data_IF_721335204700
#
_entry.id   IF_721335204700
#
_cell.length_a   1.000
_cell.length_b   1.000
_cell.length_c   1.000
_cell.angle_alpha   90.00
_cell.angle_beta   90.00
_cell.angle_gamma   90.00
#
_symmetry.space_group_name_H-M   'P 1'
#
loop_
_entity.id
_entity.type
_entity.pdbx_description
1 polymer ?
#
# COMPACT_ATOMS: atom_id res chain seq x y z
N UNK A 1 0.92 -17.15 21.45
CA UNK A 1 0.80 -15.75 20.10
C UNK A 1 0.59 -16.17 19.19
N UNK A 2 -0.37 -15.89 18.19
CA UNK A 2 -0.66 -16.19 16.59
C UNK A 2 0.50 -16.03 16.19
N UNK A 3 0.88 -16.72 15.31
CA UNK A 3 2.43 -16.53 14.44
C UNK A 3 1.31 -16.39 13.04
N UNK A 4 1.19 -15.78 12.14
CA UNK A 4 0.87 -15.21 10.77
C UNK A 4 1.49 -16.70 10.12
N UNK A 5 2.25 -16.78 9.88
CA UNK A 5 3.29 -17.72 9.31
C UNK A 5 2.73 -19.00 9.31
N UNK A 6 2.65 -19.45 10.46
CA UNK A 6 1.81 -20.68 10.76
C UNK A 6 0.77 -20.78 10.24
N UNK A 7 -0.34 -19.83 9.59
CA UNK A 7 -1.81 -19.69 9.26
C UNK A 7 -1.69 -19.97 8.19
N UNK A 8 -0.14 -19.94 7.57
CA UNK A 8 -0.61 -20.08 5.67
C UNK A 8 -0.95 -18.36 5.01
N UNK A 9 -1.11 -17.51 5.88
CA UNK A 9 -1.66 -16.28 5.80
C UNK A 9 -0.77 -16.12 4.48
N UNK A 10 -0.90 -15.65 3.11
CA UNK A 10 0.49 -15.72 1.82
C UNK A 10 -0.16 -14.01 1.54
N UNK A 11 0.87 -13.51 0.94
CA UNK A 11 1.22 -12.40 1.01
C UNK A 11 0.58 -12.36 -0.19
N UNK A 12 -0.31 -11.47 -0.38
CA UNK A 12 -1.27 -10.93 -1.96
C UNK A 12 -0.72 -9.53 -2.17
N UNK A 13 -0.62 -8.69 -3.35
CA UNK A 13 -0.69 -7.82 -4.03
C UNK A 13 -2.01 -7.23 -3.91
N UNK A 14 -1.78 -6.32 -3.18
CA UNK A 14 -3.24 -5.19 -3.25
C UNK A 14 -2.91 -3.96 -4.25
N UNK A 15 -3.92 -3.83 -4.46
CA UNK A 15 -4.29 -2.48 -5.74
C UNK A 15 -4.82 -1.21 -5.13
N UNK A 16 -4.04 -0.21 -4.44
CA UNK A 16 -5.48 0.89 -4.04
C UNK A 16 -5.73 1.80 -4.92
N UNK A 17 -6.51 2.16 -5.28
CA UNK A 17 -6.89 3.31 -5.85
C UNK A 17 -7.25 4.40 -4.83
N UNK A 18 -6.78 5.92 -5.32
CA UNK A 18 -6.91 7.06 -4.39
C UNK A 18 -6.35 7.02 -2.91
N UNK A 19 -5.03 6.04 -3.28
CA UNK A 19 -4.00 6.18 -2.04
C UNK A 19 -3.69 7.35 -1.41
N UNK A 20 -4.09 8.27 -2.16
CA UNK A 20 -3.60 9.77 -1.29
C UNK A 20 -4.89 10.28 -0.46
N UNK A 21 -6.04 10.37 -0.69
CA UNK A 21 -6.98 10.07 0.06
C UNK A 21 -6.69 9.72 1.37
N UNK A 22 -7.31 10.22 1.99
CA UNK A 22 -7.38 9.89 3.91
C UNK A 22 -7.92 8.19 4.16
N UNK A 23 -8.69 7.97 3.48
CA UNK A 23 -9.57 7.08 3.78
C UNK A 23 -8.44 5.68 2.71
N UNK A 24 -7.93 6.36 1.85
CA UNK A 24 -7.09 5.09 0.82
C UNK A 24 -5.66 4.92 1.80
N UNK A 25 -4.87 6.20 2.47
CA UNK A 25 -4.23 6.15 2.68
C UNK A 25 -3.85 5.25 3.76
N UNK A 26 -4.90 5.32 4.94
CA UNK A 26 -5.08 4.55 6.01
C UNK A 26 -5.15 3.11 5.88
N UNK A 27 -6.05 2.49 4.26
CA UNK A 27 -6.41 1.15 4.11
C UNK A 27 -4.81 0.71 3.27
N UNK A 28 -4.19 1.41 3.17
CA UNK A 28 -2.73 1.29 2.25
C UNK A 28 -2.07 0.93 3.50
N UNK A 29 -2.24 1.41 4.46
CA UNK A 29 -1.03 0.92 6.15
C UNK A 29 -1.49 -0.03 6.56
N UNK A 30 -2.44 -0.26 6.59
CA UNK A 30 -3.19 -1.27 7.17
C UNK A 30 -3.05 -2.65 6.24
N UNK A 31 -2.88 -3.12 4.58
CA UNK A 31 -2.38 -4.05 4.31
C UNK A 31 -0.90 -3.95 4.96
N UNK A 32 -0.14 -3.07 4.20
CA UNK A 32 0.96 -2.72 4.76
C UNK A 32 1.77 -3.46 6.21
N UNK A 33 1.03 -3.02 7.01
CA UNK A 33 1.16 -3.93 7.92
C UNK A 33 0.91 -5.83 8.35
N UNK A 34 -0.06 -5.79 7.35
CA UNK A 34 -0.66 -7.40 7.36
C UNK A 34 0.50 -8.59 6.33
N UNK A 35 1.98 -7.34 5.67
CA UNK A 35 2.87 -7.99 4.73
C UNK A 35 2.61 -8.02 3.62
N UNK A 36 0.74 -7.45 3.09
CA UNK A 36 0.93 -7.77 1.90
C UNK A 36 2.19 -6.59 0.91
N UNK A 37 2.12 -6.74 -0.47
CA UNK A 37 2.68 -5.69 -1.56
C UNK A 37 1.57 -5.29 -1.96
N UNK A 38 2.11 -3.63 -1.96
CA UNK A 38 0.84 -3.00 -2.35
C UNK A 38 1.05 -2.39 -3.60
N UNK A 39 0.57 -1.67 -4.40
CA UNK A 39 0.40 -0.97 -6.23
C UNK A 39 -0.78 -0.04 -5.71
N UNK A 40 0.08 1.36 -4.96
CA UNK A 40 -1.08 2.06 -4.67
C UNK A 40 -0.81 3.29 -6.07
N UNK A 41 -1.68 3.94 -6.42
CA UNK A 41 -2.49 4.47 -7.68
C UNK A 41 -3.43 5.89 -7.17
N UNK A 42 -2.91 6.73 -7.17
CA UNK A 42 -3.30 8.18 -7.28
C UNK A 42 -2.88 9.25 -8.35
N UNK A 43 -3.19 10.43 -8.17
CA UNK A 43 -3.04 10.99 -9.49
C UNK A 43 -1.89 12.52 -8.90
N UNK A 44 -1.83 12.41 -7.74
CA UNK A 44 -0.76 13.25 -6.89
C UNK A 44 0.57 12.77 -6.89
N UNK A 45 1.44 13.04 -7.92
CA UNK A 45 3.15 12.00 -7.67
C UNK A 45 3.62 12.32 -6.49
N UNK A 46 3.66 13.74 -5.92
CA UNK A 46 4.22 14.35 -4.94
C UNK A 46 4.24 13.14 -3.68
N UNK A 47 2.58 13.26 -3.06
CA UNK A 47 1.58 12.47 -2.05
C UNK A 47 2.57 11.54 -2.39
N UNK A 48 1.90 10.54 -3.72
CA UNK A 48 2.19 9.66 -3.97
C UNK A 48 3.26 8.49 -3.42
N UNK A 49 4.63 9.35 -3.84
CA UNK A 49 5.89 8.72 -3.55
C UNK A 49 6.47 9.22 -1.93
N UNK A 50 5.63 10.03 -1.57
CA UNK A 50 5.82 9.96 -0.02
C UNK A 50 4.95 9.23 0.35
N UNK A 51 4.08 8.64 0.04
CA UNK A 51 3.73 7.68 1.07
C UNK A 51 4.17 6.43 0.31
N UNK A 52 4.82 6.29 -0.53
CA UNK A 52 5.62 5.03 -0.89
C UNK A 52 6.64 4.41 -0.25
N UNK A 53 7.54 5.82 0.20
CA UNK A 53 8.89 6.01 0.93
C UNK A 53 8.46 5.65 1.87
N UNK A 54 7.18 5.92 2.93
CA UNK A 54 6.67 5.26 4.73
C UNK A 54 6.52 4.55 3.91
N UNK A 55 5.67 3.98 3.21
CA UNK A 55 5.40 2.29 3.38
C UNK A 55 6.31 1.44 3.15
N UNK A 56 7.10 1.61 2.29
CA UNK A 56 8.22 0.80 1.56
C UNK A 56 9.10 0.01 2.89
N UNK A 57 9.20 1.12 4.39
CA UNK A 57 9.77 0.35 4.98
C UNK A 57 9.20 -0.64 6.40
N UNK A 58 7.90 -1.32 5.82
CA UNK A 58 7.42 -1.99 6.04
C UNK A 58 6.93 -3.28 5.06
N UNK A 59 6.75 -3.00 3.75
CA UNK A 59 6.74 -3.98 2.78
C UNK A 59 6.70 -3.04 1.46
N UNK A 60 6.68 -4.03 0.70
CA UNK A 60 7.28 -3.88 -0.98
C UNK A 60 5.99 -2.64 -1.38
N UNK A 61 6.08 -1.89 -1.74
CA UNK A 61 5.57 -1.09 -2.43
C UNK A 61 5.50 0.24 -3.65
N UNK A 62 4.86 -0.25 -4.37
CA UNK A 62 5.03 0.52 -5.69
C UNK A 62 4.41 1.15 -5.79
N UNK A 63 4.53 2.02 -6.64
CA UNK A 63 3.21 3.66 -7.01
C UNK A 63 2.78 3.49 -8.22
N UNK A 64 2.08 4.19 -8.78
CA UNK A 64 1.26 4.33 -10.29
C UNK A 64 0.68 5.53 -10.44
N UNK A 65 0.97 6.66 -10.40
CA UNK A 65 0.58 7.77 -11.11
C UNK A 65 -0.44 7.72 -11.96
N UNK A 66 -1.41 8.10 -12.10
CA UNK A 66 -2.83 8.41 -12.96
C UNK A 66 -3.12 9.31 -13.74
N UNK A 67 -2.54 9.59 -14.34
CA UNK A 67 -3.43 10.96 -15.18
C UNK A 67 -4.48 11.39 -15.89
N UNK A 68 -5.68 10.74 -15.56
CA UNK A 68 -6.87 10.99 -15.83
C UNK A 68 -7.35 12.35 -16.22
N UNK A 69 -7.98 12.51 -17.57
CA UNK A 69 -8.62 13.71 -17.87
C UNK A 69 -10.05 13.47 -18.11
#
# INVERSE_FOLDING_TARGET
MLNLREKNIKMKTIFITGATSGIGKATAETFAKQGHRLIICGRRKEVLEQLQIELSNITEVYSLVFDVR
#
